data_IF_556580019417
#
_entry.id   IF_556580019417
#
_cell.length_a   1.000
_cell.length_b   1.000
_cell.length_c   1.000
_cell.angle_alpha   90.00
_cell.angle_beta   90.00
_cell.angle_gamma   90.00
#
_symmetry.space_group_name_H-M   'P 1'
#
loop_
_entity.id
_entity.type
_entity.pdbx_description
1 polymer ?
#
# COMPACT_ATOMS: atom_id res chain seq x y z
N UNK A 1 9.59 -10.79 -11.25
CA UNK A 1 9.17 -12.20 -11.79
C UNK A 1 7.49 -12.41 -11.20
N UNK A 2 6.40 -12.49 -11.49
CA UNK A 2 5.32 -12.84 -11.41
C UNK A 2 4.96 -14.74 -12.05
N UNK A 3 4.91 -15.14 -10.53
CA UNK A 3 4.49 -16.78 -10.83
C UNK A 3 3.81 -17.61 -10.46
N UNK A 4 3.59 -18.56 -10.43
CA UNK A 4 2.15 -19.24 -9.37
C UNK A 4 3.12 -19.87 -7.98
N UNK A 5 2.13 -20.28 -7.04
CA UNK A 5 2.15 -20.24 -5.72
C UNK A 5 3.27 -21.38 -5.39
N UNK A 6 3.41 -22.53 -6.31
CA UNK A 6 4.03 -23.70 -6.45
C UNK A 6 5.57 -23.58 -6.91
N UNK A 7 5.81 -22.56 -7.92
CA UNK A 7 6.49 -22.07 -8.13
C UNK A 7 7.53 -20.85 -7.04
N UNK A 8 6.70 -19.81 -6.61
CA UNK A 8 7.14 -19.41 -5.44
C UNK A 8 7.60 -20.10 -4.83
N UNK A 9 7.68 -21.03 -4.20
CA UNK A 9 7.85 -22.22 -2.77
C UNK A 9 9.20 -22.80 -3.33
N UNK A 10 8.84 -23.48 -4.81
CA UNK A 10 10.35 -23.97 -5.15
C UNK A 10 11.44 -23.19 -6.09
N UNK A 11 11.34 -21.73 -5.68
CA UNK A 11 11.99 -20.84 -6.20
C UNK A 11 12.20 -21.09 -8.30
N UNK A 12 10.77 -21.22 -8.24
CA UNK A 12 10.88 -21.61 -9.96
C UNK A 12 11.01 -20.48 -10.63
N UNK A 13 11.23 -20.08 -11.09
CA UNK A 13 11.36 -18.92 -12.68
C UNK A 13 11.57 -19.31 -14.05
N UNK A 14 11.25 -20.63 -14.20
CA UNK A 14 11.38 -21.04 -16.02
C UNK A 14 10.31 -20.75 -16.54
N UNK A 15 9.07 -20.47 -16.10
CA UNK A 15 8.15 -20.15 -16.65
C UNK A 15 6.95 -19.22 -15.80
N UNK A 16 7.75 -18.12 -15.58
CA UNK A 16 6.95 -16.55 -14.73
C UNK A 16 5.74 -16.38 -15.58
N UNK A 17 5.15 -15.96 -15.05
CA UNK A 17 3.84 -15.51 -15.50
C UNK A 17 3.68 -14.24 -16.46
N UNK A 18 5.08 -13.48 -15.51
CA UNK A 18 5.10 -12.06 -16.70
C UNK A 18 6.77 -12.12 -15.92
N UNK A 19 7.52 -11.04 -16.71
CA UNK A 19 8.70 -10.80 -16.38
C UNK A 19 9.35 -9.43 -16.36
N UNK A 20 9.91 -8.75 -15.37
CA UNK A 20 9.73 -7.04 -14.84
C UNK A 20 11.01 -7.02 -14.70
N UNK A 21 12.00 -6.30 -15.43
CA UNK A 21 13.69 -6.15 -15.74
C UNK A 21 14.25 -4.66 -15.97
N UNK A 22 13.22 -3.59 -15.94
CA UNK A 22 13.64 -2.50 -15.78
C UNK A 22 14.12 -1.74 -14.72
N UNK A 23 14.17 -2.19 -13.63
CA UNK A 23 14.79 -1.82 -12.71
C UNK A 23 14.43 -0.76 -11.69
N UNK A 24 13.14 -0.31 -12.59
CA UNK A 24 12.44 0.47 -11.73
C UNK A 24 10.95 -0.02 -11.95
N UNK A 25 10.40 -1.21 -12.13
CA UNK A 25 9.20 -1.84 -12.34
C UNK A 25 7.84 -1.25 -11.35
N UNK A 26 6.79 -0.63 -12.34
CA UNK A 26 5.61 -0.54 -11.30
C UNK A 26 4.46 -1.65 -11.84
N UNK A 27 3.87 -2.10 -10.72
CA UNK A 27 3.30 -3.41 -11.17
C UNK A 27 1.61 -3.03 -10.44
N UNK A 28 0.65 -2.58 -11.12
CA UNK A 28 -0.97 -2.60 -10.81
C UNK A 28 -1.49 -4.34 -10.24
N UNK A 29 -1.52 -4.57 -8.99
CA UNK A 29 -2.70 -5.60 -8.46
C UNK A 29 -4.56 -5.17 -8.39
N UNK A 30 -5.43 -5.86 -9.63
CA UNK A 30 -6.49 -5.55 -9.64
C UNK A 30 -7.48 -6.05 -9.10
N UNK A 31 -6.67 -8.07 -8.70
CA UNK A 31 -7.48 -8.92 -7.66
C UNK A 31 -7.01 -9.13 -6.83
N UNK A 32 -8.01 -9.54 -5.86
CA UNK A 32 -8.02 -9.79 -4.70
C UNK A 32 -7.28 -11.49 -4.86
N UNK A 33 -6.76 -11.69 -3.40
CA UNK A 33 -6.01 -13.05 -3.32
C UNK A 33 -4.40 -12.63 -3.16
N UNK A 34 -3.66 -13.56 -3.41
CA UNK A 34 -2.31 -14.01 -3.08
C UNK A 34 -1.67 -13.64 -4.43
N UNK A 35 -0.98 -12.92 -4.67
CA UNK A 35 -0.12 -13.10 -5.83
C UNK A 35 1.93 -12.86 -5.58
N UNK A 36 2.01 -13.62 -6.16
CA UNK A 36 3.52 -14.37 -5.98
C UNK A 36 4.30 -13.76 -6.90
N UNK A 37 5.69 -13.18 -6.37
CA UNK A 37 6.83 -12.46 -6.81
C UNK A 37 8.16 -13.19 -6.52
N UNK A 38 9.03 -13.30 -7.53
CA UNK A 38 10.44 -13.84 -7.10
C UNK A 38 11.47 -13.30 -8.36
N UNK A 39 12.89 -13.35 -7.21
CA UNK A 39 13.72 -12.39 -8.77
C UNK A 39 14.07 -14.14 -9.26
N UNK A 40 14.53 -14.06 -10.64
CA UNK A 40 15.31 -14.89 -11.29
C UNK A 40 16.34 -14.99 -11.43
N UNK A 41 17.62 -14.11 -11.10
CA UNK A 41 18.77 -14.52 -10.67
C UNK A 41 18.95 -15.93 -10.21
N UNK A 42 19.99 -16.45 -10.28
CA UNK A 42 20.32 -17.86 -9.80
C UNK A 42 20.77 -17.50 -8.01
N UNK A 43 20.40 -18.22 -7.26
CA UNK A 43 20.38 -18.28 -5.69
C UNK A 43 19.61 -17.02 -4.96
N UNK A 44 18.92 -16.11 -5.64
CA UNK A 44 18.34 -14.79 -4.82
C UNK A 44 17.28 -15.01 -4.41
N UNK A 45 16.06 -15.77 -4.98
CA UNK A 45 15.02 -16.36 -4.81
C UNK A 45 15.50 -17.48 -2.96
N UNK A 46 16.20 -17.92 -3.49
CA UNK A 46 16.96 -19.02 -2.31
C UNK A 46 17.23 -18.13 -0.68
N UNK A 47 18.03 -16.74 -0.92
CA UNK A 47 18.64 -15.94 -0.15
C UNK A 47 17.01 -14.98 0.02
N UNK A 48 15.89 -15.40 -0.47
CA UNK A 48 14.81 -14.20 0.28
C UNK A 48 14.47 -13.36 -0.99
N UNK A 49 14.89 -13.02 -1.83
CA UNK A 49 14.52 -11.84 -2.84
C UNK A 49 13.32 -12.76 -3.24
N UNK A 50 11.97 -12.80 -2.74
CA UNK A 50 10.54 -13.13 -3.30
C UNK A 50 9.46 -12.62 -1.83
N UNK A 51 8.55 -12.25 -2.96
CA UNK A 51 7.07 -11.51 -1.85
C UNK A 51 6.26 -12.21 -1.95
N UNK A 52 5.14 -12.65 -0.86
CA UNK A 52 3.90 -13.25 -1.46
C UNK A 52 3.26 -11.91 -1.09
N UNK A 53 1.92 -11.38 -1.75
CA UNK A 53 1.34 -9.61 -1.87
C UNK A 53 -0.35 -10.31 -1.58
N UNK A 54 -0.62 -10.82 0.03
CA UNK A 54 -2.37 -10.55 -0.09
C UNK A 54 -2.98 -9.40 -0.12
N UNK A 55 -3.81 -9.62 -1.13
CA UNK A 55 -4.49 -8.28 -1.16
C UNK A 55 -5.84 -8.77 -1.13
N UNK A 56 -6.37 -8.21 0.01
CA UNK A 56 -7.72 -8.13 0.72
C UNK A 56 -8.88 -7.62 -0.08
N UNK A 57 -10.03 -8.45 0.33
CA UNK A 57 -11.36 -7.79 -0.11
C UNK A 57 -11.22 -6.68 0.48
N UNK A 58 -11.77 -5.20 0.20
CA UNK A 58 -12.40 -4.36 0.80
C UNK A 58 -13.86 -4.96 1.07
N UNK A 59 -13.85 -4.84 2.47
CA UNK A 59 -15.68 -4.93 2.75
C UNK A 59 -16.45 -3.85 2.35
N UNK A 60 -17.03 -4.37 1.65
CA UNK A 60 -18.66 -3.75 0.74
C UNK A 60 -18.73 -2.92 2.11
N UNK A 61 -19.23 -1.79 1.71
CA UNK A 61 -20.08 -1.00 3.20
C UNK A 61 -21.52 -1.76 3.35
N UNK A 62 -21.57 -2.33 4.40
CA UNK A 62 -22.41 -2.49 4.79
C UNK A 62 -23.64 -1.30 4.72
N UNK A 63 -25.05 -1.17 4.24
CA UNK A 63 -25.83 -0.24 4.53
C UNK A 63 -26.04 -0.11 6.13
N UNK A 64 -25.15 1.26 6.13
CA UNK A 64 -25.80 1.20 7.57
C UNK A 64 -27.03 1.68 8.19
N UNK A 65 -27.94 0.80 8.31
CA UNK A 65 -29.13 1.43 9.41
C UNK A 65 -29.06 2.45 9.40
N UNK A 66 -29.74 3.48 9.94
CA UNK A 66 -30.22 4.97 9.50
C UNK A 66 -30.20 4.78 11.44
N UNK A 67 -29.53 5.19 12.15
CA UNK A 67 -29.99 5.63 13.78
C UNK A 67 -30.70 6.37 14.04
N UNK A 68 -31.60 6.50 14.91
CA UNK A 68 -32.82 7.29 15.24
C UNK A 68 -32.38 8.68 15.10
N UNK A 69 -32.77 9.37 14.82
CA UNK A 69 -32.45 10.80 14.86
C UNK A 69 -32.77 11.09 15.78
N UNK A 70 -31.86 12.11 16.27
CA UNK A 70 -31.71 12.98 17.89
C UNK A 70 -32.95 13.89 18.14
N UNK A 71 -33.56 14.16 19.08
CA UNK A 71 -34.78 15.25 19.12
C UNK A 71 -34.15 16.76 19.05
N UNK A 72 -34.90 17.05 18.53
CA UNK A 72 -34.32 18.58 17.65
C UNK A 72 -33.55 19.46 19.17
N UNK A 73 -32.79 20.19 19.06
CA UNK A 73 -32.25 20.89 19.72
C UNK A 73 -31.99 22.49 20.13
N UNK A 74 -32.28 22.85 20.82
CA UNK A 74 -33.08 24.35 21.56
C UNK A 74 -31.93 25.10 20.82
N UNK A 75 -32.28 26.65 20.12
CA UNK A 75 -31.65 27.53 19.22
C UNK A 75 -30.77 28.03 20.91
N UNK A 76 -29.05 28.26 20.18
CA UNK A 76 -28.61 29.08 21.24
C UNK A 76 -27.91 30.14 19.66
N UNK A 77 -27.78 31.07 20.50
CA UNK A 77 -27.16 32.43 19.33
C UNK A 77 -26.37 32.54 18.71
N UNK A 78 -25.85 32.99 17.69
CA UNK A 78 -24.64 33.16 16.33
C UNK A 78 -24.19 34.53 17.47
N UNK A 79 -22.62 34.90 17.23
CA UNK A 79 -22.10 35.36 16.25
C UNK A 79 -20.88 35.39 15.30
N UNK A 80 -20.80 35.23 13.52
CA UNK A 80 -20.37 36.30 13.33
C UNK A 80 -18.78 36.57 12.79
N UNK A 81 -17.89 35.73 11.99
CA UNK A 81 -16.97 36.66 11.34
C UNK A 81 -15.87 36.01 11.62
N UNK A 82 -15.08 35.22 10.55
CA UNK A 82 -13.59 35.01 10.13
C UNK A 82 -13.02 35.62 9.46
N UNK A 83 -11.47 36.00 9.62
CA UNK A 83 -10.85 36.06 8.75
C UNK A 83 -9.93 34.73 8.16
N UNK A 84 -8.96 35.09 6.88
CA UNK A 84 -8.36 33.66 6.24
C UNK A 84 -7.40 34.13 6.52
N UNK A 85 -6.45 32.45 6.83
CA UNK A 85 -5.03 32.40 7.18
C UNK A 85 -5.06 31.06 6.26
N UNK A 86 -4.50 31.27 4.84
CA UNK A 86 -3.26 30.80 3.71
C UNK A 86 -2.48 30.51 4.33
N UNK A 87 -1.86 29.36 5.29
CA UNK A 87 -0.36 28.93 5.41
C UNK A 87 -0.84 26.90 4.44
N UNK A 88 -0.14 27.47 3.37
CA UNK A 88 1.10 26.68 2.32
C UNK A 88 2.23 26.14 3.56
N UNK A 89 2.06 25.05 3.88
CA UNK A 89 3.31 24.61 4.43
C UNK A 89 3.89 22.79 3.88
N UNK A 90 4.29 22.58 3.34
CA UNK A 90 5.07 21.90 2.69
C UNK A 90 5.76 20.89 3.87
N UNK A 91 5.38 19.81 3.77
CA UNK A 91 5.80 18.82 4.82
C UNK A 91 6.52 17.84 4.12
N UNK A 92 7.67 18.04 3.35
CA UNK A 92 9.08 17.58 3.53
C UNK A 92 10.61 18.15 4.47
N UNK A 93 11.04 17.36 5.52
CA UNK A 93 11.91 16.79 5.31
C UNK A 93 12.01 15.62 6.03
N UNK A 94 12.08 14.45 5.63
CA UNK A 94 12.70 13.41 6.39
C UNK A 94 13.32 12.96 5.28
N UNK A 95 14.23 12.99 4.52
CA UNK A 95 15.79 12.86 3.55
C UNK A 95 16.93 12.40 4.50
N UNK A 96 17.12 13.29 5.62
CA UNK A 96 17.74 12.54 7.24
C UNK A 96 17.27 11.32 7.66
N UNK A 97 16.03 10.85 7.51
CA UNK A 97 15.41 9.95 8.55
C UNK A 97 16.01 8.97 7.66
N UNK A 98 15.31 8.70 6.19
CA UNK A 98 16.13 8.08 5.35
C UNK A 98 17.22 7.41 4.95
N UNK A 99 18.26 8.57 5.08
CA UNK A 99 20.45 8.18 4.92
C UNK A 99 20.51 7.33 6.55
N UNK A 100 19.86 7.92 7.70
CA UNK A 100 20.09 7.37 9.12
C UNK A 100 19.62 5.38 8.94
N UNK A 101 18.73 5.50 7.72
CA UNK A 101 18.21 4.21 7.87
C UNK A 101 19.46 3.78 7.18
N UNK A 102 19.49 3.68 5.87
CA UNK A 102 19.94 3.45 4.87
C UNK A 102 21.52 3.17 5.88
N UNK A 103 21.89 3.86 6.62
CA UNK A 103 23.62 3.42 7.29
C UNK A 103 23.59 2.43 8.31
N UNK A 104 22.25 2.14 8.75
CA UNK A 104 22.40 0.87 9.73
C UNK A 104 21.65 -0.36 9.30
N UNK A 105 21.60 -0.51 8.32
CA UNK A 105 20.95 -1.55 7.20
C UNK A 105 22.14 -2.52 6.59
N UNK A 106 23.60 -1.63 6.06
CA UNK A 106 24.38 -1.87 5.46
C UNK A 106 25.59 -3.11 6.13
#
# INVERSE_FOLDING_TARGET
>A
MQVIHSEYKACNASSPISTHTTGNDSITINTHGHHFFVCGVPGHCQSGQKVDINVLRSPSPMPSLSAPLPPPAAPSPSPSAAPPSLQLRCLLPNLLLLYLFITIFA
#
